data_IF_402637003731
#
_entry.id   IF_402637003731
#
_cell.length_a   1.000
_cell.length_b   1.000
_cell.length_c   1.000
_cell.angle_alpha   90.00
_cell.angle_beta   90.00
_cell.angle_gamma   90.00
#
_symmetry.space_group_name_H-M   'P 1'
#
loop_
_entity.id
_entity.type
_entity.pdbx_description
1 polymer ?
#
# COMPACT_ATOMS: atom_id res chain seq x y z
N UNK A 1 21.78 -16.20 -14.79
CA UNK A 1 20.60 -16.14 -16.66
C UNK A 1 19.90 -14.79 -15.96
N UNK A 2 20.24 -13.90 -15.99
CA UNK A 2 19.70 -12.00 -16.30
C UNK A 2 18.34 -12.14 -16.69
N UNK A 3 17.36 -11.85 -15.98
CA UNK A 3 16.24 -12.44 -16.45
C UNK A 3 15.56 -10.80 -17.22
N UNK A 4 15.14 -10.35 -18.21
CA UNK A 4 14.89 -9.11 -18.64
C UNK A 4 13.70 -8.86 -18.35
N UNK A 5 13.86 -6.83 -17.76
CA UNK A 5 12.95 -6.22 -17.28
C UNK A 5 11.77 -6.53 -18.37
N UNK A 6 10.61 -7.25 -17.70
CA UNK A 6 9.22 -7.08 -18.24
C UNK A 6 8.90 -5.42 -18.38
N UNK A 7 8.26 -5.35 -19.98
CA UNK A 7 7.98 -3.83 -19.74
C UNK A 7 6.54 -3.42 -19.15
N UNK A 8 6.89 -2.93 -17.98
CA UNK A 8 5.40 -2.05 -17.50
C UNK A 8 4.19 -2.16 -18.10
N UNK A 9 3.66 -3.00 -18.02
CA UNK A 9 2.22 -2.38 -18.78
C UNK A 9 1.28 -1.21 -18.48
N UNK A 10 1.01 0.11 -19.28
CA UNK A 10 0.59 1.24 -18.94
C UNK A 10 -0.58 1.39 -17.59
N UNK A 11 -1.44 0.53 -17.56
CA UNK A 11 -2.72 0.06 -17.00
C UNK A 11 -1.59 0.45 -15.65
N UNK A 12 -0.60 -1.12 -14.90
CA UNK A 12 -0.42 -0.52 -14.09
C UNK A 12 0.71 0.32 -13.35
N UNK A 13 1.11 1.30 -14.17
CA UNK A 13 1.59 2.44 -14.02
C UNK A 13 0.65 2.97 -13.91
N UNK A 14 -0.57 3.56 -14.61
CA UNK A 14 -1.17 4.77 -13.86
C UNK A 14 -1.94 4.16 -12.80
N UNK A 15 -2.48 3.32 -12.65
CA UNK A 15 -3.07 2.33 -11.41
C UNK A 15 -2.51 2.77 -10.27
N UNK A 16 -0.27 2.68 -10.09
CA UNK A 16 0.49 3.08 -9.19
C UNK A 16 0.30 5.09 -9.15
N UNK A 17 0.57 5.50 -10.17
CA UNK A 17 0.43 6.67 -9.68
C UNK A 17 -1.24 7.54 -9.57
N UNK A 18 -2.28 7.19 -9.97
CA UNK A 18 -3.62 7.27 -9.49
C UNK A 18 -3.41 6.72 -7.79
N UNK A 19 -3.04 5.47 -7.19
CA UNK A 19 -2.65 5.41 -6.08
C UNK A 19 -1.83 7.02 -5.01
N UNK A 20 -0.77 7.07 -5.80
CA UNK A 20 -0.03 7.63 -5.01
C UNK A 20 -0.60 9.11 -4.61
N UNK A 21 -1.57 9.71 -5.86
CA UNK A 21 -2.59 10.97 -5.97
C UNK A 21 -3.39 11.03 -5.09
N UNK A 22 -4.24 9.48 -4.51
CA UNK A 22 -5.34 9.30 -3.79
C UNK A 22 -5.10 9.25 -2.65
N UNK A 23 -4.20 8.79 -2.26
CA UNK A 23 -3.47 8.29 -1.09
C UNK A 23 -2.65 9.90 -0.25
N UNK A 24 -2.19 10.54 -1.15
CA UNK A 24 -1.81 11.61 -0.58
C UNK A 24 -3.18 12.66 -0.34
N UNK A 25 -4.08 12.44 -0.87
CA UNK A 25 -5.05 13.37 -0.98
C UNK A 25 -6.25 13.11 0.28
N UNK A 26 -6.18 11.09 0.36
CA UNK A 26 -6.66 10.82 1.62
C UNK A 26 -5.93 11.42 3.20
N UNK A 27 -4.58 11.43 2.81
CA UNK A 27 -3.74 11.86 4.01
C UNK A 27 -4.05 13.75 4.53
N UNK A 28 -3.74 14.27 3.36
CA UNK A 28 -3.78 15.99 3.36
C UNK A 28 -5.41 16.55 3.61
N UNK A 29 -6.71 15.75 3.12
CA UNK A 29 -7.61 16.70 2.56
C UNK A 29 -8.73 15.63 3.45
N UNK A 30 -9.34 14.40 2.70
CA UNK A 30 -10.63 13.54 2.86
C UNK A 30 -10.21 13.19 4.32
N UNK A 31 -9.21 12.32 5.00
CA UNK A 31 -8.72 12.19 6.34
C UNK A 31 -9.11 13.69 7.81
N UNK A 32 -8.29 14.60 7.02
CA UNK A 32 -9.09 15.70 8.14
C UNK A 32 -10.00 15.87 7.86
N UNK A 33 -10.98 16.16 7.03
CA UNK A 33 -12.30 16.63 6.97
C UNK A 33 -13.69 15.47 7.37
N UNK A 34 -12.95 13.66 7.48
CA UNK A 34 -13.71 13.04 8.44
C UNK A 34 -13.71 13.31 9.86
N UNK A 35 -11.76 13.43 10.07
CA UNK A 35 -12.20 13.42 11.86
C UNK A 35 -12.64 14.63 11.62
N UNK A 36 -12.87 16.21 11.68
CA UNK A 36 -13.13 16.84 12.23
C UNK A 36 -14.96 16.63 12.54
N UNK A 37 -15.46 16.08 11.90
CA UNK A 37 -16.84 15.99 11.49
C UNK A 37 -16.88 14.43 12.69
N UNK A 38 -16.41 13.69 12.52
CA UNK A 38 -16.56 12.77 13.85
C UNK A 38 -16.26 13.07 15.22
N UNK A 39 -15.19 14.52 15.09
CA UNK A 39 -14.73 14.28 16.21
C UNK A 39 -14.37 16.27 16.59
N UNK A 40 -14.89 17.23 17.39
CA UNK A 40 -14.38 18.26 17.46
C UNK A 40 -13.14 18.62 18.49
N UNK A 41 -12.58 17.39 18.70
CA UNK A 41 -11.41 17.54 19.06
C UNK A 41 -9.80 17.69 18.15
N UNK A 42 -10.32 17.56 16.66
CA UNK A 42 -8.98 17.54 15.74
C UNK A 42 -8.37 18.51 15.45
N UNK A 43 -9.27 19.26 15.82
CA UNK A 43 -8.86 20.88 15.84
C UNK A 43 -7.76 21.23 16.90
N UNK A 44 -8.09 20.46 18.08
CA UNK A 44 -6.43 20.57 19.20
C UNK A 44 -5.46 19.60 19.28
N UNK A 45 -6.15 18.99 18.03
CA UNK A 45 -4.39 18.02 18.50
C UNK A 45 -3.09 18.78 17.96
N UNK A 46 -2.21 18.46 18.82
CA UNK A 46 -0.65 18.59 18.07
C UNK A 46 -0.16 18.23 16.96
N UNK A 47 0.45 19.09 15.42
CA UNK A 47 0.80 18.76 14.52
C UNK A 47 1.42 17.31 14.54
N UNK A 48 2.56 16.64 15.30
CA UNK A 48 2.57 15.11 15.47
C UNK A 48 1.43 14.44 15.48
N UNK A 49 -0.02 14.47 16.45
CA UNK A 49 -0.66 13.29 16.31
C UNK A 49 -1.84 13.84 15.44
N UNK A 50 -1.95 15.38 14.70
CA UNK A 50 -2.29 15.05 13.53
C UNK A 50 -2.18 14.17 12.45
N UNK A 51 -0.38 14.40 11.98
CA UNK A 51 0.22 13.18 11.15
C UNK A 51 0.11 12.11 11.24
N UNK A 52 -0.17 11.09 12.85
CA UNK A 52 -0.25 10.17 13.47
C UNK A 52 -1.79 9.78 12.80
N UNK A 53 -2.48 10.42 12.99
CA UNK A 53 -4.38 10.02 12.93
C UNK A 53 -4.49 10.42 10.94
N UNK A 54 -4.03 11.05 10.38
CA UNK A 54 -4.07 11.06 9.50
C UNK A 54 -3.83 9.72 8.64
N UNK A 55 -2.62 9.68 9.02
CA UNK A 55 -1.76 8.36 8.09
C UNK A 55 -2.41 7.28 8.55
N UNK A 56 -3.04 7.00 9.87
CA UNK A 56 -3.95 5.49 10.26
C UNK A 56 -5.14 5.92 9.56
N UNK A 57 -5.48 6.98 9.33
CA UNK A 57 -6.98 7.13 8.14
C UNK A 57 -6.77 6.50 6.47
N UNK A 58 -5.15 6.89 6.46
CA UNK A 58 -5.06 6.50 5.11
C UNK A 58 -4.49 5.01 4.86
N UNK A 59 -4.00 4.52 5.57
CA UNK A 59 -3.69 3.19 6.10
C UNK A 59 -4.80 2.61 6.27
N UNK A 60 -5.65 2.38 6.86
CA UNK A 60 -6.85 1.93 6.82
C UNK A 60 -7.60 1.46 5.29
N UNK A 61 -7.53 2.67 4.89
CA UNK A 61 -8.18 2.50 3.91
C UNK A 61 -7.62 2.09 2.84
N UNK A 62 -6.26 2.23 2.75
CA UNK A 62 -5.67 0.99 1.74
C UNK A 62 -5.62 -0.26 2.59
N UNK A 63 -5.33 -0.91 3.45
CA UNK A 63 -5.64 -2.54 4.08
C UNK A 63 -7.42 -3.17 3.75
N UNK A 64 -8.44 -1.46 4.02
CA UNK A 64 -9.27 -2.31 3.46
C UNK A 64 -9.12 -2.87 1.79
N UNK A 65 -8.69 -1.87 1.06
CA UNK A 65 -9.18 -2.36 -0.48
C UNK A 65 -8.09 -2.81 -0.97
N UNK A 66 -6.65 -3.50 -0.90
CA UNK A 66 -5.41 -4.03 -1.10
C UNK A 66 -6.18 -5.81 -0.01
N UNK A 67 -6.13 -5.43 1.17
CA UNK A 67 -6.42 -6.45 1.87
C UNK A 67 -7.21 -7.33 1.46
N UNK A 68 -9.02 -6.58 1.38
CA UNK A 68 -10.03 -7.64 0.74
C UNK A 68 -9.94 -7.93 -0.56
N UNK A 69 -9.92 -7.23 -1.08
CA UNK A 69 -9.10 -7.39 -2.73
C UNK A 69 -8.01 -8.45 -3.05
N UNK A 70 -7.02 -8.62 -2.07
CA UNK A 70 -6.32 -10.46 -2.39
C UNK A 70 -6.79 -10.98 -1.63
N UNK A 71 -7.79 -11.02 -0.58
CA UNK A 71 -8.50 -11.89 -0.24
C UNK A 71 -9.57 -12.70 -1.17
N UNK A 72 -10.16 -12.07 -1.65
CA UNK A 72 -11.06 -12.36 -2.85
C UNK A 72 -10.54 -12.69 -4.10
N UNK A 73 -9.41 -12.26 -4.27
CA UNK A 73 -8.50 -13.22 -5.42
C UNK A 73 -7.82 -14.31 -5.10
N UNK A 74 -7.35 -14.86 -4.18
CA UNK A 74 -7.28 -15.95 -3.37
C UNK A 74 -7.85 -17.13 -3.28
N UNK A 75 -9.62 -16.47 -2.81
CA UNK A 75 -10.34 -17.31 -2.55
C UNK A 75 -11.42 -17.78 -3.86
N UNK A 76 -11.31 -16.83 -4.98
CA UNK A 76 -12.14 -17.28 -6.12
C UNK A 76 -11.43 -17.69 -7.20
N UNK A 77 -9.83 -17.40 -7.36
CA UNK A 77 -8.96 -17.65 -8.60
C UNK A 77 -7.91 -19.03 -8.16
N UNK A 78 -8.16 -20.15 -9.01
CA UNK A 78 -7.77 -21.43 -9.42
C UNK A 78 -6.00 -20.66 -9.71
N UNK A 79 -5.78 -19.86 -10.90
CA UNK A 79 -4.43 -19.43 -11.38
C UNK A 79 -3.72 -19.01 -10.75
N UNK A 80 -3.56 -18.87 -8.90
CA UNK A 80 -2.43 -18.10 -8.51
C UNK A 80 -1.87 -19.39 -7.82
N UNK A 81 -0.84 -19.52 -9.08
CA UNK A 81 0.29 -20.78 -7.92
C UNK A 81 1.50 -20.56 -7.38
N UNK A 82 1.27 -21.26 -6.30
CA UNK A 82 2.64 -21.14 -5.16
C UNK A 82 3.69 -21.99 -5.82
N UNK A 83 3.55 -23.10 -6.70
CA UNK A 83 4.94 -23.69 -7.52
C UNK A 83 5.51 -22.77 -8.28
N UNK A 84 5.18 -21.56 -9.05
CA UNK A 84 5.99 -21.09 -9.81
C UNK A 84 6.18 -19.86 -9.26
N UNK A 85 7.40 -19.21 -9.78
CA UNK A 85 8.01 -18.42 -9.00
C UNK A 85 8.25 -16.72 -9.69
N UNK A 86 7.77 -17.29 -11.28
CA UNK A 86 6.98 -16.10 -12.06
C UNK A 86 6.02 -16.14 -13.14
N UNK A 87 5.23 -15.94 -13.07
CA UNK A 87 4.03 -15.69 -14.14
C UNK A 87 3.68 -14.60 -14.32
N UNK A 88 2.43 -14.27 -15.08
CA UNK A 88 1.70 -13.07 -15.44
C UNK A 88 0.16 -13.21 -14.41
N UNK A 89 -0.03 -12.61 -13.45
CA UNK A 89 -1.11 -12.70 -12.79
C UNK A 89 -1.74 -11.34 -12.59
N UNK A 90 -2.65 -11.02 -14.14
CA UNK A 90 -3.25 -9.43 -14.01
C UNK A 90 -3.49 -8.88 -12.36
N UNK A 91 -4.98 -9.68 -11.99
CA UNK A 91 -5.48 -9.40 -10.77
C UNK A 91 -3.93 -9.18 -9.54
N UNK A 92 -3.30 -9.52 -9.72
CA UNK A 92 -2.56 -9.77 -8.84
C UNK A 92 -1.41 -8.39 -8.83
N UNK A 93 -0.98 -7.93 -10.10
CA UNK A 93 -0.60 -6.81 -10.76
C UNK A 93 -0.86 -5.43 -10.47
N UNK A 94 -2.15 -5.48 -10.54
CA UNK A 94 -3.36 -4.83 -10.34
C UNK A 94 -3.41 -4.28 -8.83
N UNK A 95 -3.27 -5.10 -7.70
CA UNK A 95 -3.42 -4.52 -6.69
C UNK A 95 -2.08 -4.49 -6.24
N UNK A 96 -1.13 -5.12 -6.79
CA UNK A 96 0.50 -4.77 -6.37
C UNK A 96 0.61 -3.03 -6.55
N UNK A 97 -0.02 -2.89 -7.72
CA UNK A 97 0.11 -1.55 -8.53
C UNK A 97 -0.57 -0.17 -6.91
N UNK A 98 -1.53 -0.96 -6.35
CA UNK A 98 -2.12 -0.20 -5.52
C UNK A 98 -0.95 -0.12 -4.11
N UNK A 99 -0.88 -1.30 -3.57
CA UNK A 99 0.28 -1.58 -2.67
C UNK A 99 1.37 -0.26 -2.98
N UNK A 100 2.18 -1.03 -3.88
CA UNK A 100 3.46 0.18 -4.49
C UNK A 100 3.23 1.67 -4.19
N UNK A 101 2.10 2.13 -5.00
CA UNK A 101 1.42 3.25 -4.69
C UNK A 101 1.47 3.86 -3.27
N UNK A 102 0.79 2.94 -2.57
CA UNK A 102 0.55 3.59 -1.41
C UNK A 102 2.04 3.61 -0.44
N UNK A 103 3.03 2.42 -0.61
CA UNK A 103 4.06 2.19 0.09
C UNK A 103 4.92 3.45 -0.41
N UNK A 104 5.02 3.78 -1.60
CA UNK A 104 5.35 5.31 -2.15
C UNK A 104 5.27 6.52 -1.19
N UNK A 105 4.05 6.51 -1.04
CA UNK A 105 2.90 7.57 -0.61
C UNK A 105 3.62 7.82 0.31
N UNK A 106 3.27 6.40 1.41
CA UNK A 106 4.09 6.67 2.66
C UNK A 106 5.47 6.89 3.10
N UNK A 107 5.94 6.19 2.28
CA UNK A 107 7.85 6.89 2.30
C UNK A 107 7.40 8.70 1.98
N UNK A 108 6.58 8.89 1.10
CA UNK A 108 7.04 10.66 1.02
C UNK A 108 6.53 11.49 1.85
N UNK A 109 5.84 10.57 3.04
CA UNK A 109 5.11 11.81 4.03
C UNK A 109 6.09 11.06 5.31
N UNK A 110 6.58 9.98 5.42
CA UNK A 110 7.81 9.83 6.34
C UNK A 110 8.87 10.62 6.22
N UNK A 111 9.27 11.27 5.15
CA UNK A 111 10.63 11.92 5.05
C UNK A 111 10.32 13.30 4.83
N UNK A 112 8.56 13.89 4.52
CA UNK A 112 8.44 15.26 4.76
C UNK A 112 8.10 15.36 6.20
N UNK A 113 7.40 14.48 6.81
CA UNK A 113 7.19 14.86 8.70
C UNK A 113 8.23 14.00 9.70
N UNK A 114 9.38 13.27 9.37
CA UNK A 114 10.32 12.60 10.12
C UNK A 114 9.59 12.77 11.45
N UNK A 115 8.53 12.04 11.39
CA UNK A 115 7.78 11.78 12.71
C UNK A 115 8.50 10.55 13.23
N UNK A 116 8.52 9.19 12.52
CA UNK A 116 8.89 7.97 12.95
C UNK A 116 10.89 7.45 12.76
N UNK A 117 10.88 6.47 13.34
CA UNK A 117 12.36 5.70 13.50
C UNK A 117 13.13 5.16 12.08
N UNK A 118 14.24 4.65 11.94
CA UNK A 118 15.33 4.16 11.36
C UNK A 118 14.05 2.60 10.28
N UNK A 119 13.90 2.34 11.58
CA UNK A 119 13.47 0.76 11.46
C UNK A 119 12.16 0.85 10.44
N UNK A 120 11.21 2.24 10.35
CA UNK A 120 9.88 2.43 9.43
C UNK A 120 10.18 2.50 8.54
N UNK A 121 11.19 3.52 8.14
CA UNK A 121 11.64 4.09 6.84
C UNK A 121 12.37 2.58 5.89
N UNK A 122 13.32 2.14 6.99
CA UNK A 122 13.35 0.91 6.09
C UNK A 122 12.78 -0.52 5.83
N UNK A 123 11.29 0.16 6.30
CA UNK A 123 10.02 -1.44 6.31
C UNK A 123 9.49 -0.47 4.79
N UNK A 124 9.15 0.15 5.05
CA UNK A 124 8.52 1.18 3.81
C UNK A 124 9.59 1.35 2.37
N UNK A 125 10.71 1.21 2.45
CA UNK A 125 11.64 1.11 1.61
C UNK A 125 11.52 -0.03 0.96
N UNK A 126 11.96 -1.16 2.06
CA UNK A 126 12.03 -2.62 1.80
C UNK A 126 10.24 -3.05 0.86
N UNK A 127 8.96 -2.48 1.30
CA UNK A 127 7.92 -2.80 0.58
C UNK A 127 7.43 -2.25 -0.84
N UNK A 128 8.19 -0.89 -0.92
CA UNK A 128 8.58 -0.02 -1.93
C UNK A 128 9.30 -0.88 -3.10
N UNK A 129 10.47 -1.51 -2.81
CA UNK A 129 11.11 -2.33 -3.18
C UNK A 129 10.73 -3.80 -3.42
N UNK A 130 9.74 -4.49 -3.26
CA UNK A 130 9.02 -5.94 -2.92
C UNK A 130 7.70 -5.16 -4.55
N UNK A 131 7.11 -4.13 -4.17
CA UNK A 131 6.50 -4.19 -5.11
C UNK A 131 6.93 -3.35 -6.18
N UNK A 132 8.05 -2.90 -7.14
CA UNK A 132 8.90 -2.62 -7.66
C UNK A 132 9.27 -3.80 -8.63
N UNK A 133 9.53 -4.99 -7.63
CA UNK A 133 10.24 -6.25 -8.26
C UNK A 133 8.87 -7.33 -8.57
N UNK A 134 8.11 -7.12 -8.15
CA UNK A 134 6.67 -7.93 -8.25
C UNK A 134 6.19 -7.17 -10.14
N UNK A 135 5.89 -6.18 -9.85
CA UNK A 135 5.76 -5.39 -11.17
C UNK A 135 6.18 -5.58 -12.25
N UNK A 136 7.52 -5.22 -12.18
CA UNK A 136 8.68 -5.14 -13.04
C UNK A 136 9.13 -6.51 -13.45
N UNK A 137 9.65 -7.86 -12.73
CA UNK A 137 9.58 -8.33 -13.43
C UNK A 137 8.23 -10.02 -12.62
N UNK A 138 7.70 -9.73 -12.66
CA UNK A 138 6.40 -10.79 -12.15
C UNK A 138 7.08 -11.90 -11.31
N UNK A 139 7.28 -11.30 -10.14
CA UNK A 139 7.80 -12.74 -9.14
C UNK A 139 6.84 -12.19 -8.54
N UNK A 140 6.94 -13.92 -7.97
CA UNK A 140 6.21 -14.28 -6.95
C UNK A 140 4.61 -13.90 -6.43
N UNK A 141 4.02 -13.68 -7.36
CA UNK A 141 2.48 -13.46 -7.31
C UNK A 141 2.10 -14.44 -6.44
N UNK A 142 1.97 -15.26 -6.18
CA UNK A 142 1.49 -15.96 -4.99
C UNK A 142 1.96 -15.37 -3.23
N UNK A 143 2.80 -15.67 -2.53
CA UNK A 143 3.86 -14.96 -1.67
C UNK A 143 3.34 -13.58 -1.74
N UNK A 144 2.75 -12.45 -2.94
CA UNK A 144 3.15 -11.04 -3.02
C UNK A 144 1.73 -11.17 -2.45
N UNK A 145 0.47 -11.96 -2.97
CA UNK A 145 -0.83 -11.60 -2.76
C UNK A 145 -0.97 -12.09 -1.44
N UNK A 146 -0.33 -13.39 -0.62
CA UNK A 146 -0.02 -13.34 0.50
C UNK A 146 0.31 -12.56 1.45
N UNK A 147 1.09 -11.63 1.05
CA UNK A 147 1.90 -10.79 1.88
C UNK A 147 0.45 -9.42 2.06
N UNK A 148 0.09 -9.14 0.80
CA UNK A 148 -1.18 -8.11 1.33
C UNK A 148 -2.30 -8.56 1.25
N UNK A 149 -2.85 -9.94 1.75
CA UNK A 149 -3.88 -10.24 2.68
C UNK A 149 -3.38 -10.15 3.91
N UNK A 150 -2.48 -9.74 4.45
CA UNK A 150 -2.06 -9.30 5.89
C UNK A 150 -2.06 -8.14 6.83
N UNK A 151 -2.30 -7.20 5.21
CA UNK A 151 -2.79 -5.50 5.24
C UNK A 151 -3.85 -5.86 6.00
N UNK A 152 -4.92 -6.15 6.10
CA UNK A 152 -6.12 -6.04 6.79
C UNK A 152 -5.97 -5.97 8.45
N UNK A 153 -5.41 -6.66 9.15
CA UNK A 153 -4.15 -6.72 10.27
C UNK A 153 -3.42 -5.52 10.83
N UNK A 154 -2.91 -4.34 9.76
CA UNK A 154 -1.98 -3.82 9.95
C UNK A 154 -2.60 -2.67 10.90
N UNK A 155 -3.56 -2.06 10.52
CA UNK A 155 -3.89 -0.79 11.42
C UNK A 155 -4.67 -1.31 13.02
N UNK A 156 -4.93 -2.40 13.33
CA UNK A 156 -5.17 -3.07 14.67
C UNK A 156 -3.86 -3.43 15.32
N UNK A 157 -3.12 -3.34 14.83
CA UNK A 157 -1.26 -3.47 15.16
C UNK A 157 -0.39 -2.63 14.95
N UNK A 158 -0.65 -1.46 14.13
CA UNK A 158 0.18 -0.13 14.28
C UNK A 158 -0.31 0.81 15.74
N UNK A 159 -1.82 0.26 16.33
CA UNK A 159 -2.13 1.05 17.61
C UNK A 159 -2.01 0.84 18.62
N UNK A 160 -1.06 0.16 19.34
CA UNK A 160 -0.76 -0.15 20.24
C UNK A 160 0.66 0.39 20.96
#
# INVERSE_FOLDING_TARGET
>A
MMSSVSSIEPVYLVTFLVTIVVCLSIFKFIGPWILRRMTNKYDTLSLTKRVEVNETMMALAHSLVVGLASWYVYLTMDDIKPTLTRYNSPPVLFIDSIFFGFSVSDLILLLIYRAFGLPFVAHHIMAAFNGYVVLAYRSMPYYCLTGMMMELSGPCVNSS
#
